data_IF_488654620870
#
_entry.id   IF_488654620870
#
_cell.length_a   1.000
_cell.length_b   1.000
_cell.length_c   1.000
_cell.angle_alpha   90.00
_cell.angle_beta   90.00
_cell.angle_gamma   90.00
#
_symmetry.space_group_name_H-M   'P 1'
#
loop_
_entity.id
_entity.type
_entity.pdbx_description
1 polymer ?
#
# COMPACT_ATOMS: atom_id res chain seq x y z
N UNK A 1 -1.24 15.57 8.84
CA UNK A 1 -1.15 15.48 7.76
C UNK A 1 -0.32 16.51 6.62
N UNK A 2 0.24 16.45 5.99
CA UNK A 2 0.84 18.02 4.89
C UNK A 2 0.13 17.46 3.97
N UNK A 3 -0.71 18.62 3.11
CA UNK A 3 -1.72 18.72 2.20
C UNK A 3 -0.96 17.61 0.65
N UNK A 4 0.24 17.52 0.55
CA UNK A 4 0.79 17.00 -0.68
C UNK A 4 0.58 15.52 0.05
N UNK A 5 0.69 14.90 1.11
CA UNK A 5 0.81 13.37 1.53
C UNK A 5 -1.01 13.02 1.12
N UNK A 6 -2.25 13.90 1.30
CA UNK A 6 -3.38 13.88 1.17
C UNK A 6 -3.48 13.73 -0.57
N UNK A 7 -2.85 14.16 -1.21
CA UNK A 7 -3.30 14.60 -2.69
C UNK A 7 -2.51 13.39 -3.44
N UNK A 8 -1.13 12.50 -2.31
CA UNK A 8 -0.67 11.10 -3.66
C UNK A 8 -2.00 10.33 -2.77
N UNK A 9 -2.17 10.15 -1.42
CA UNK A 9 -2.70 9.18 -1.27
C UNK A 9 -4.41 9.16 -1.83
N UNK A 10 -5.16 10.35 -2.19
CA UNK A 10 -5.80 10.57 -2.92
C UNK A 10 -5.80 9.53 -4.59
N UNK A 11 -5.02 10.85 -4.97
CA UNK A 11 -4.14 9.90 -6.61
C UNK A 11 -4.22 8.03 -6.50
N UNK A 12 -3.47 7.80 -5.60
CA UNK A 12 -3.41 6.65 -5.47
C UNK A 12 -4.55 5.62 -5.40
N UNK A 13 -5.69 6.03 -4.52
CA UNK A 13 -7.33 5.85 -4.42
C UNK A 13 -7.76 5.83 -5.37
N UNK A 14 -7.55 6.71 -6.15
CA UNK A 14 -8.69 7.41 -7.62
C UNK A 14 -7.91 6.20 -9.10
N UNK A 15 -6.71 5.79 -8.85
CA UNK A 15 -5.79 4.92 -9.64
C UNK A 15 -6.61 3.67 -9.30
N UNK A 16 -7.15 3.16 -8.33
CA UNK A 16 -7.24 1.77 -7.93
C UNK A 16 -8.60 2.07 -7.64
N UNK A 17 -9.14 3.05 -8.13
CA UNK A 17 -10.98 2.79 -8.17
C UNK A 17 -10.95 2.66 -9.56
N UNK A 18 -10.24 2.24 -10.53
CA UNK A 18 -10.67 1.71 -11.97
C UNK A 18 -10.10 0.31 -11.81
N UNK A 19 -9.79 -0.54 -10.99
CA UNK A 19 -9.40 -1.58 -10.73
C UNK A 19 -9.94 -2.82 -11.41
N UNK A 20 -11.10 -2.49 -10.94
CA UNK A 20 -12.51 -3.42 -11.21
C UNK A 20 -12.67 -4.07 -12.40
N UNK A 21 -13.72 -4.77 -12.72
CA UNK A 21 -13.82 -6.01 -14.15
C UNK A 21 -14.84 -5.21 -14.57
N UNK A 22 -14.70 -4.99 -15.95
CA UNK A 22 -15.07 -4.27 -16.61
C UNK A 22 -14.92 -2.88 -16.99
N UNK A 23 -13.87 -1.99 -15.98
CA UNK A 23 -13.61 -1.02 -15.89
C UNK A 23 -13.08 -0.30 -17.63
N UNK A 24 -13.75 0.82 -17.87
CA UNK A 24 -14.02 1.24 -19.44
C UNK A 24 -12.89 2.94 -19.23
N UNK A 25 -12.26 3.17 -20.03
CA UNK A 25 -11.69 4.42 -20.41
C UNK A 25 -12.89 5.20 -20.70
N UNK A 26 -12.37 6.73 -20.73
CA UNK A 26 -13.01 7.70 -21.51
C UNK A 26 -13.33 7.20 -23.16
N UNK A 27 -12.82 6.50 -23.61
CA UNK A 27 -13.17 6.37 -25.19
C UNK A 27 -14.02 4.84 -24.60
N UNK A 28 -14.94 4.55 -24.41
CA UNK A 28 -15.24 3.17 -23.94
C UNK A 28 -14.05 2.01 -24.49
N UNK A 29 -13.16 1.95 -24.43
CA UNK A 29 -12.51 1.07 -24.35
C UNK A 29 -12.26 0.45 -22.85
N UNK A 30 -11.85 -0.72 -22.68
CA UNK A 30 -12.03 -1.84 -21.52
C UNK A 30 -10.73 -1.72 -20.84
N UNK A 31 -10.06 -1.53 -19.34
CA UNK A 31 -8.60 -0.88 -19.39
C UNK A 31 -8.49 -1.90 -18.32
N UNK A 32 -7.02 -2.73 -19.26
CA UNK A 32 -6.15 -3.76 -19.03
C UNK A 32 -5.00 -3.47 -17.59
N UNK A 33 -5.10 -4.34 -16.90
CA UNK A 33 -4.32 -4.52 -15.33
C UNK A 33 -2.91 -5.12 -15.83
N UNK A 34 -3.63 -6.88 -16.49
CA UNK A 34 -2.72 -7.73 -16.83
C UNK A 34 -2.99 -9.30 -15.48
N UNK A 35 -5.03 -8.84 -15.15
CA UNK A 35 -4.96 -9.84 -14.49
C UNK A 35 -5.48 -11.11 -15.88
N UNK A 36 -5.19 -12.18 -15.02
CA UNK A 36 -6.14 -13.51 -15.60
C UNK A 36 -7.26 -13.47 -16.33
N UNK A 37 -8.28 -12.86 -15.80
CA UNK A 37 -9.32 -12.85 -16.17
C UNK A 37 -9.78 -12.11 -17.46
N UNK A 38 -8.49 -11.24 -17.63
CA UNK A 38 -8.47 -10.36 -18.97
C UNK A 38 -8.21 -11.44 -20.35
N UNK A 39 -7.57 -12.61 -19.94
CA UNK A 39 -7.12 -13.24 -21.08
C UNK A 39 -8.13 -14.39 -21.39
N UNK A 40 -8.52 -14.23 -22.64
CA UNK A 40 -9.40 -15.60 -23.48
C UNK A 40 -10.73 -14.78 -23.67
N UNK A 41 -11.52 -15.84 -24.04
CA UNK A 41 -12.94 -15.81 -24.36
C UNK A 41 -14.32 -16.64 -23.10
N UNK A 42 -14.83 -15.21 -22.31
CA UNK A 42 -15.64 -15.68 -21.35
C UNK A 42 -16.80 -16.71 -21.89
N UNK A 43 -17.17 -16.46 -22.83
CA UNK A 43 -17.96 -17.66 -23.58
C UNK A 43 -17.47 -19.10 -24.22
N UNK A 44 -16.46 -19.61 -24.36
CA UNK A 44 -15.47 -20.39 -24.69
C UNK A 44 -14.89 -21.06 -23.47
N UNK A 45 -14.27 -20.29 -23.22
CA UNK A 45 -12.87 -20.81 -22.04
C UNK A 45 -14.24 -21.23 -20.59
N UNK A 46 -13.16 -21.74 -19.51
CA UNK A 46 -13.18 -21.87 -17.79
C UNK A 46 -12.84 -21.00 -17.76
N UNK A 47 -14.38 -20.07 -16.45
CA UNK A 47 -14.32 -18.93 -15.92
C UNK A 47 -12.70 -18.77 -14.70
N UNK A 48 -12.09 -17.98 -15.77
CA UNK A 48 -10.88 -17.19 -14.07
C UNK A 48 -11.98 -16.50 -13.42
N UNK A 49 -11.18 -16.59 -11.87
CA UNK A 49 -11.49 -15.72 -11.19
C UNK A 49 -10.80 -15.19 -10.24
N UNK A 50 -10.43 -13.74 -10.74
CA UNK A 50 -8.89 -13.39 -9.81
C UNK A 50 -9.32 -11.76 -10.06
N UNK A 51 -8.20 -11.18 -8.61
CA UNK A 51 -8.86 -9.58 -8.78
C UNK A 51 -7.47 -9.47 -7.68
N UNK A 52 -7.45 -7.60 -7.77
CA UNK A 52 -6.12 -7.06 -6.99
C UNK A 52 -7.05 -6.05 -5.70
N UNK A 53 -6.01 -5.56 -5.04
CA UNK A 53 -6.60 -4.64 -4.41
C UNK A 53 -5.41 -3.68 -3.40
N UNK A 54 -5.76 -2.64 -3.46
CA UNK A 54 -4.20 -1.70 -2.93
C UNK A 54 -4.52 -1.16 -1.54
N UNK A 55 -3.66 -1.14 -0.67
CA UNK A 55 -4.08 -0.26 0.58
C UNK A 55 -3.23 0.39 1.11
N UNK A 56 -3.26 1.90 1.62
CA UNK A 56 -2.16 2.50 2.01
C UNK A 56 -2.01 2.15 3.39
N UNK A 57 -0.68 1.94 3.89
CA UNK A 57 -0.67 2.46 5.52
C UNK A 57 0.80 2.88 5.41
N UNK A 58 0.87 3.82 6.05
CA UNK A 58 2.31 5.21 6.14
C UNK A 58 2.88 5.32 5.10
N UNK A 59 4.34 4.78 4.90
CA UNK A 59 4.75 4.99 3.95
C UNK A 59 5.02 3.74 2.82
N UNK A 60 4.20 2.51 3.27
CA UNK A 60 3.94 1.54 2.77
C UNK A 60 2.34 1.28 1.84
N UNK A 61 2.79 0.75 0.72
CA UNK A 61 1.28 0.12 -0.02
C UNK A 61 1.52 -1.22 0.11
N UNK A 62 0.52 -1.42 0.72
CA UNK A 62 0.20 -2.93 0.25
C UNK A 62 -0.55 -3.42 -0.56
N UNK A 63 -0.24 -4.58 -1.72
CA UNK A 63 -0.73 -4.77 -2.89
C UNK A 63 -0.69 -6.44 -2.73
N UNK A 64 -2.18 -6.59 -2.43
CA UNK A 64 -3.14 -7.93 -2.40
C UNK A 64 -3.59 -8.40 -3.75
N UNK A 65 -3.22 -9.77 -4.10
CA UNK A 65 -3.62 -10.17 -5.37
C UNK A 65 -4.46 -11.47 -4.93
N UNK A 66 -5.45 -12.11 -5.60
CA UNK A 66 -6.49 -13.17 -4.99
C UNK A 66 -6.41 -14.05 -6.29
N UNK A 67 -6.40 -15.17 -6.81
CA UNK A 67 -6.99 -16.06 -7.81
C UNK A 67 -6.97 -17.21 -7.35
N UNK A 68 -8.28 -17.65 -7.99
CA UNK A 68 -8.51 -19.29 -7.93
C UNK A 68 -8.32 -19.69 -9.18
N UNK A 69 -6.96 -20.94 -8.72
CA UNK A 69 -6.45 -22.19 -9.43
C UNK A 69 -6.38 -23.14 -9.78
N UNK A 70 -6.03 -24.28 -10.40
CA UNK A 70 -6.21 -25.72 -10.47
C UNK A 70 -5.43 -26.17 -9.29
N UNK A 71 -5.79 -27.06 -8.56
CA UNK A 71 -4.22 -27.99 -7.52
C UNK A 71 -3.40 -28.32 -8.41
N UNK A 72 -3.33 -28.79 -10.14
CA UNK A 72 -2.08 -28.84 -11.27
C UNK A 72 -1.30 -28.10 -11.05
N UNK A 73 -1.60 -26.88 -11.30
CA UNK A 73 -0.97 -25.69 -11.84
C UNK A 73 -0.33 -25.09 -10.49
N UNK A 74 -0.47 -25.48 -9.33
CA UNK A 74 0.55 -25.22 -8.56
C UNK A 74 1.63 -26.17 -8.35
N UNK A 75 1.38 -27.34 -8.77
CA UNK A 75 2.64 -28.35 -8.31
C UNK A 75 3.29 -28.42 -9.78
N UNK A 76 3.00 -27.31 -11.08
CA UNK A 76 3.78 -27.29 -12.08
C UNK A 76 4.96 -26.34 -11.53
N UNK A 77 5.15 -25.75 -9.97
CA UNK A 77 6.45 -25.04 -9.84
C UNK A 77 6.87 -24.09 -10.33
N UNK A 78 5.71 -23.22 -11.55
CA UNK A 78 5.53 -21.91 -11.93
C UNK A 78 5.28 -20.56 -11.45
N UNK A 79 4.82 -21.15 -10.13
CA UNK A 79 3.49 -20.11 -9.22
C UNK A 79 3.85 -18.91 -9.07
N UNK A 80 5.20 -19.28 -8.08
CA UNK A 80 5.92 -17.79 -7.69
C UNK A 80 6.43 -16.55 -9.19
N UNK A 81 7.07 -17.28 -10.17
CA UNK A 81 7.62 -16.31 -11.18
C UNK A 81 6.06 -15.76 -11.98
N UNK A 82 4.51 -16.52 -12.01
CA UNK A 82 3.73 -15.81 -12.41
C UNK A 82 3.37 -14.76 -11.36
N UNK A 83 2.78 -15.19 -10.12
CA UNK A 83 3.03 -14.49 -9.41
C UNK A 83 3.50 -13.04 -9.15
N UNK A 84 4.88 -12.61 -9.37
CA UNK A 84 5.96 -12.17 -9.43
C UNK A 84 5.65 -10.92 -10.88
N UNK A 85 5.45 -11.50 -11.81
CA UNK A 85 4.89 -10.52 -13.43
C UNK A 85 3.34 -10.19 -13.05
N UNK A 86 2.67 -11.09 -12.09
CA UNK A 86 1.51 -10.50 -12.37
C UNK A 86 1.52 -8.77 -11.41
N UNK A 87 2.30 -9.28 -10.29
CA UNK A 87 2.55 -7.90 -8.96
C UNK A 87 3.03 -6.72 -9.93
N UNK A 88 4.06 -6.57 -10.83
CA UNK A 88 4.69 -6.14 -11.74
C UNK A 88 3.95 -5.54 -12.41
N UNK A 89 2.70 -5.71 -13.23
CA UNK A 89 1.97 -4.97 -14.24
C UNK A 89 0.68 -4.73 -13.14
N UNK A 90 0.78 -4.89 -11.96
CA UNK A 90 -0.41 -4.12 -11.53
C UNK A 90 0.43 -3.07 -10.87
N UNK A 91 1.72 -2.51 -10.64
CA UNK A 91 2.17 -1.61 -10.16
C UNK A 91 2.87 -0.53 -11.38
N UNK A 92 2.62 -1.63 -12.71
CA UNK A 92 3.18 -0.51 -13.59
C UNK A 92 1.84 0.16 -14.37
N UNK A 93 0.26 -0.87 -14.10
CA UNK A 93 -0.81 -0.14 -14.24
C UNK A 93 -0.77 1.30 -13.25
N UNK A 94 -0.43 1.12 -11.99
CA UNK A 94 -1.17 1.71 -11.18
C UNK A 94 -0.09 3.09 -11.19
N UNK A 95 0.99 3.01 -11.92
CA UNK A 95 1.87 4.12 -12.29
C UNK A 95 1.38 4.61 -13.35
N UNK A 96 1.21 4.01 -14.42
CA UNK A 96 0.19 4.95 -15.34
C UNK A 96 -0.75 5.59 -14.96
N UNK A 97 -2.01 5.09 -14.02
CA UNK A 97 -3.17 5.68 -14.01
C UNK A 97 -2.52 6.48 -12.75
N UNK A 98 -2.11 6.78 -11.78
CA UNK A 98 -1.92 7.72 -10.98
C UNK A 98 -1.18 8.67 -11.92
N UNK A 99 -0.16 8.95 -13.14
CA UNK A 99 0.30 9.96 -13.78
C UNK A 99 -0.30 10.34 -14.77
N UNK A 100 -1.84 9.65 -15.15
CA UNK A 100 -2.57 9.82 -15.88
C UNK A 100 -3.93 11.28 -15.40
N UNK A 101 -3.93 10.80 -13.84
CA UNK A 101 -4.58 11.31 -12.73
C UNK A 101 -4.42 12.89 -12.20
N UNK A 102 -3.18 12.87 -11.76
CA UNK A 102 -2.18 13.53 -10.96
C UNK A 102 -1.24 14.48 -12.24
N UNK A 103 -0.87 13.79 -13.08
CA UNK A 103 0.12 14.69 -13.40
C UNK A 103 1.55 14.18 -13.16
N UNK A 104 1.88 13.72 -11.91
CA UNK A 104 3.04 13.54 -11.21
C UNK A 104 3.08 11.94 -11.56
N UNK A 105 4.42 11.32 -11.00
CA UNK A 105 5.26 10.47 -11.38
C UNK A 105 5.27 9.80 -9.98
N UNK A 106 4.72 8.35 -9.61
CA UNK A 106 4.64 7.40 -8.56
C UNK A 106 6.14 6.75 -8.74
N UNK A 107 6.61 6.93 -7.34
CA UNK A 107 7.81 6.34 -7.61
C UNK A 107 7.50 4.96 -6.13
N UNK A 108 7.63 3.78 -6.46
CA UNK A 108 7.54 2.51 -5.72
C UNK A 108 8.53 2.15 -5.90
N UNK A 109 9.30 1.69 -4.49
CA UNK A 109 10.46 0.47 -4.41
C UNK A 109 9.97 -0.67 -3.28
N UNK A 110 10.38 -2.03 -3.84
CA UNK A 110 9.98 -3.06 -3.63
C UNK A 110 10.54 -2.97 -2.38
N UNK A 111 9.45 -3.69 -1.07
CA UNK A 111 9.67 -3.78 0.23
C UNK A 111 9.76 -5.26 0.84
N UNK A 112 10.73 -6.03 0.43
CA UNK A 112 10.75 -7.78 1.17
C UNK A 112 10.16 -8.24 -0.36
N UNK A 113 9.64 -9.69 -0.55
CA UNK A 113 9.59 -10.69 -1.41
C UNK A 113 8.15 -10.87 -1.19
N UNK A 114 7.73 -11.46 -2.15
CA UNK A 114 6.14 -11.39 -1.90
C UNK A 114 5.93 -12.94 -1.49
N UNK A 115 4.86 -12.37 -0.38
CA UNK A 115 4.40 -13.75 0.14
C UNK A 115 3.34 -14.19 -0.21
N UNK A 116 2.92 -15.47 -0.71
CA UNK A 116 1.79 -15.96 -1.11
C UNK A 116 1.62 -17.53 -0.10
N UNK A 117 0.18 -17.17 -0.20
CA UNK A 117 -0.94 -18.29 0.63
C UNK A 117 -1.81 -18.68 -0.04
N UNK A 118 -1.46 -20.57 -0.21
CA UNK A 118 -2.07 -21.41 -0.88
C UNK A 118 -2.96 -22.23 -0.36
N UNK A 119 -4.36 -22.01 -0.28
CA UNK A 119 -4.95 -22.68 0.63
C UNK A 119 -6.13 -23.31 -0.36
N UNK A 120 -6.65 -24.71 -0.02
CA UNK A 120 -7.12 -26.09 -0.47
C UNK A 120 -9.24 -25.27 -0.19
N UNK A 121 -9.05 -25.53 -1.55
CA UNK A 121 -11.10 -24.87 -1.83
C UNK A 121 -11.59 -26.35 -1.83
N UNK A 122 -10.93 -26.93 -2.61
CA UNK A 122 -11.33 -28.51 -3.43
C UNK A 122 -10.50 -29.27 -3.89
N UNK A 123 -10.83 -30.83 -3.93
CA UNK A 123 -9.96 -31.72 -4.36
C UNK A 123 -9.03 -31.11 -5.28
N UNK A 124 -9.32 -30.05 -6.33
CA UNK A 124 -9.14 -29.64 -7.95
C UNK A 124 -8.62 -28.23 -8.31
N UNK A 125 -9.26 -27.44 -6.46
CA UNK A 125 -9.17 -26.40 -6.73
C UNK A 125 -8.49 -25.40 -5.15
N UNK A 126 -7.84 -24.61 -5.35
CA UNK A 126 -7.01 -23.50 -4.90
C UNK A 126 -7.59 -22.22 -5.03
N UNK A 127 -7.22 -21.26 -4.27
CA UNK A 127 -7.15 -20.39 -3.79
C UNK A 127 -6.09 -19.65 -3.82
N UNK A 128 -5.45 -18.97 -3.96
CA UNK A 128 -3.92 -18.37 -4.07
C UNK A 128 -4.50 -16.41 -3.62
N UNK A 129 -3.81 -16.63 -2.49
CA UNK A 129 -3.69 -15.01 -2.23
C UNK A 129 -2.01 -14.08 -1.93
N UNK A 130 -1.78 -13.75 -2.48
CA UNK A 130 -0.21 -13.14 -3.01
C UNK A 130 0.06 -12.00 -2.05
N UNK A 131 0.76 -11.64 -1.33
CA UNK A 131 1.14 -10.16 -1.29
C UNK A 131 2.11 -9.71 -1.15
N UNK A 132 2.10 -8.31 -1.69
CA UNK A 132 3.59 -7.34 -1.92
C UNK A 132 3.48 -6.12 -0.88
N UNK A 133 4.42 -5.87 -0.58
CA UNK A 133 4.77 -4.60 0.07
C UNK A 133 5.68 -3.33 -0.71
N UNK A 134 5.38 -2.10 -0.85
CA UNK A 134 6.04 -0.84 -1.75
C UNK A 134 6.52 -0.11 -0.73
N UNK A 135 7.07 0.34 -0.76
CA UNK A 135 7.61 1.73 -0.08
C UNK A 135 7.35 2.94 -0.90
N UNK A 136 6.53 4.11 -0.76
CA UNK A 136 5.82 5.10 -1.70
C UNK A 136 7.26 6.22 -1.62
N UNK A 137 7.97 6.55 -2.58
CA UNK A 137 9.08 7.14 -2.42
C UNK A 137 8.79 8.72 -2.04
N UNK A 138 7.49 9.57 -2.93
CA UNK A 138 7.39 10.65 -2.73
C UNK A 138 6.71 11.31 -1.47
N UNK A 139 6.87 10.15 -0.41
CA UNK A 139 6.05 10.79 0.68
C UNK A 139 6.82 11.06 2.19
N UNK A 140 7.87 12.64 1.73
CA UNK A 140 8.64 12.90 2.73
C UNK A 140 8.50 12.69 4.52
N UNK A 141 8.24 13.13 4.72
CA UNK A 141 7.49 13.45 6.37
C UNK A 141 6.50 12.63 6.78
N UNK A 142 6.47 11.32 6.17
CA UNK A 142 5.61 10.51 6.60
C UNK A 142 6.33 9.80 7.66
N UNK A 143 5.71 9.35 8.67
CA UNK A 143 6.19 7.83 9.63
C UNK A 143 5.06 6.69 8.75
N UNK A 144 6.35 5.71 9.08
CA UNK A 144 5.56 4.54 8.66
C UNK A 144 5.35 3.71 9.90
N UNK A 145 4.13 3.24 10.07
CA UNK A 145 3.44 1.98 11.72
C UNK A 145 4.37 1.28 11.77
N UNK A 146 4.64 1.83 13.07
CA UNK A 146 5.61 1.93 14.22
C UNK A 146 7.07 1.79 14.11
N UNK A 147 7.38 2.70 13.48
CA UNK A 147 8.37 3.55 13.11
C UNK A 147 8.75 4.27 15.00
N UNK A 148 9.92 4.14 15.89
CA UNK A 148 9.77 4.68 17.23
C UNK A 148 9.92 5.93 16.58
N UNK A 149 8.59 6.59 17.55
CA UNK A 149 8.77 8.52 17.86
C UNK A 149 10.41 8.52 18.02
N UNK A 150 10.65 9.69 17.03
CA UNK A 150 11.95 10.35 17.51
C UNK A 150 11.57 10.66 19.29
N UNK A 151 12.65 10.82 19.61
CA UNK A 151 13.16 11.34 21.23
C UNK A 151 12.91 12.95 21.73
N UNK A 152 12.41 13.57 20.62
CA UNK A 152 11.72 14.99 20.40
C UNK A 152 10.62 15.50 21.65
N UNK A 153 9.91 14.14 22.52
CA UNK A 153 9.17 13.95 24.07
C UNK A 153 9.93 14.69 24.71
N UNK A 154 11.17 13.35 24.96
CA UNK A 154 12.45 13.73 25.95
C UNK A 154 13.20 14.99 25.91
N UNK A 155 13.21 15.38 24.88
CA UNK A 155 13.76 16.97 24.68
C UNK A 155 12.84 18.03 25.07
N UNK A 156 11.70 18.26 24.93
CA UNK A 156 10.81 18.60 25.68
C UNK A 156 10.58 18.94 26.59
N UNK A 157 10.17 17.43 27.75
CA UNK A 157 10.18 17.06 28.68
C UNK A 157 11.22 17.46 29.81
N UNK A 158 12.53 17.25 29.02
CA UNK A 158 13.96 17.72 29.84
C UNK A 158 13.52 19.12 29.90
N UNK A 159 13.56 20.24 28.54
CA UNK A 159 13.14 21.39 28.66
C UNK A 159 12.44 21.84 29.40
N UNK A 160 11.22 21.36 29.99
CA UNK A 160 9.97 21.66 30.98
C UNK A 160 10.33 21.62 32.55
N UNK A 161 11.17 20.60 32.51
CA UNK A 161 11.57 20.15 33.77
C UNK A 161 12.61 21.26 34.27
N UNK A 162 13.26 21.84 33.46
CA UNK A 162 14.88 22.94 33.83
C UNK A 162 14.08 24.13 33.76
N UNK A 163 12.61 24.20 33.22
CA UNK A 163 12.09 25.46 33.59
C UNK A 163 11.35 25.63 35.13
N UNK A 164 11.50 24.50 35.94
CA UNK A 164 11.00 24.39 37.60
C UNK A 164 12.21 24.66 38.17
N UNK A 165 12.03 25.84 38.65
CA UNK A 165 12.85 26.55 39.80
C UNK A 165 12.40 26.86 41.07
N UNK A 166 13.08 26.55 42.09
CA UNK A 166 12.42 26.75 43.66
C UNK A 166 12.88 28.43 44.12
N UNK A 167 13.36 29.27 43.12
CA UNK A 167 13.19 30.63 43.17
C UNK A 167 12.07 31.39 43.28
N UNK A 168 12.00 31.65 44.34
CA UNK A 168 10.72 32.86 44.38
C UNK A 168 10.93 33.84 42.94
N UNK A 169 9.74 34.25 42.48
CA UNK A 169 9.39 34.86 41.45
C UNK A 169 10.17 36.37 42.05
N UNK A 170 10.60 37.21 41.26
CA UNK A 170 11.11 38.00 41.39
C UNK A 170 10.46 39.78 42.08
N UNK A 171 9.09 38.96 42.08
CA UNK A 171 8.21 40.15 42.46
C UNK A 171 7.47 39.69 43.85
N UNK A 172 8.04 38.81 44.37
CA UNK A 172 7.56 38.04 45.45
C UNK A 172 8.57 38.36 46.81
N UNK A 173 7.51 39.13 47.48
CA UNK A 173 8.48 39.91 48.66
C UNK A 173 8.29 39.50 49.86
N UNK A 174 7.88 38.09 49.71
CA UNK A 174 7.03 37.78 51.29
C UNK A 174 8.04 36.79 51.70
N UNK A 175 8.63 37.16 53.20
CA UNK A 175 9.36 36.45 53.78
C UNK A 175 9.65 34.83 53.73
N UNK A 176 10.93 33.95 53.35
CA UNK A 176 11.13 32.95 53.36
C UNK A 176 10.64 32.44 54.83
N UNK A 177 9.56 31.46 54.88
CA UNK A 177 9.57 30.75 56.01
C UNK A 177 10.50 29.69 56.14
N UNK A 178 11.24 29.78 57.67
CA UNK A 178 12.29 28.76 57.84
C UNK A 178 11.87 27.18 58.10
#
# INVERSE_FOLDING_TARGET
MSQKIVDILRGISQAAGNMYDGAIDENGEPIKIGLKREEGNPLLDKRKIDGCSVRCSGKTLHLSYHSELLLKDVYSGKLESELEQIMSDIVSYLKKEYKKITGNTLSLKEKGECDARVESTSRVRVFVTARKDYEIGNMGEAEDVKEPSEDKLEAAFKSFLDQSSDKKAPNDTRKAEA
#
